data_IF_547981617668
#
_entry.id   IF_547981617668
#
_cell.length_a   1.000
_cell.length_b   1.000
_cell.length_c   1.000
_cell.angle_alpha   90.00
_cell.angle_beta   90.00
_cell.angle_gamma   90.00
#
_symmetry.space_group_name_H-M   'P 1'
#
loop_
_entity.id
_entity.type
_entity.pdbx_description
1 polymer ?
#
# COMPACT_ATOMS: atom_id res chain seq x y z
N UNK A 1 17.99 12.16 -13.43
CA UNK A 1 16.92 12.08 -14.60
C UNK A 1 15.74 12.09 -13.73
N UNK A 2 14.97 12.97 -13.07
CA UNK A 2 13.70 13.01 -12.25
C UNK A 2 12.52 12.01 -12.80
N UNK A 3 12.60 12.69 -14.44
CA UNK A 3 11.43 12.01 -15.14
C UNK A 3 11.28 10.71 -15.36
N UNK A 4 12.96 9.76 -15.51
CA UNK A 4 12.73 8.52 -15.31
C UNK A 4 12.07 7.62 -14.27
N UNK A 5 12.53 8.30 -13.48
CA UNK A 5 12.13 7.81 -11.88
C UNK A 5 10.64 7.48 -11.88
N UNK A 6 10.17 9.02 -11.78
CA UNK A 6 8.68 9.00 -12.17
C UNK A 6 7.64 7.94 -13.11
N UNK A 7 8.38 8.06 -14.55
CA UNK A 7 7.78 6.94 -15.12
C UNK A 7 7.77 5.18 -14.85
N UNK A 8 8.79 5.37 -14.16
CA UNK A 8 8.97 3.74 -13.47
C UNK A 8 8.25 3.49 -12.02
N UNK A 9 8.33 4.67 -11.43
CA UNK A 9 7.39 4.42 -10.08
C UNK A 9 5.28 4.74 -10.51
N UNK A 10 5.15 5.09 -11.37
CA UNK A 10 3.67 5.13 -12.22
C UNK A 10 3.43 3.77 -12.56
N UNK A 11 4.89 3.14 -13.73
CA UNK A 11 4.56 1.65 -14.19
C UNK A 11 4.13 0.78 -13.41
N UNK A 12 5.49 1.07 -12.09
CA UNK A 12 5.05 -0.07 -10.66
C UNK A 12 4.04 0.25 -9.74
N UNK A 13 3.56 1.06 -9.76
CA UNK A 13 2.14 1.69 -9.17
C UNK A 13 0.97 1.32 -10.26
N UNK A 14 0.71 1.35 -11.24
CA UNK A 14 -0.06 0.77 -12.15
C UNK A 14 -0.29 -0.57 -12.20
N UNK A 15 1.34 -1.37 -11.90
CA UNK A 15 1.57 -3.14 -12.26
C UNK A 15 1.10 -3.57 -10.84
N UNK A 16 1.34 -3.08 -9.72
CA UNK A 16 1.10 -3.56 -8.53
C UNK A 16 -0.68 -2.59 -8.01
N UNK A 17 -1.30 -2.31 -8.89
CA UNK A 17 -2.73 -2.16 -8.09
C UNK A 17 -3.70 -2.93 -8.91
N UNK A 18 -2.91 -3.32 -10.40
CA UNK A 18 -4.02 -4.04 -11.03
C UNK A 18 -3.46 -5.97 -10.87
N UNK A 19 -1.80 -6.16 -10.20
CA UNK A 19 -1.88 -7.62 -9.66
C UNK A 19 -2.59 -7.98 -8.39
N UNK A 20 -2.87 -6.94 -7.53
CA UNK A 20 -3.40 -7.10 -6.35
C UNK A 20 -4.97 -7.69 -6.61
N UNK A 21 -5.44 -7.14 -7.58
CA UNK A 21 -7.05 -7.37 -7.78
C UNK A 21 -6.97 -9.22 -8.29
N UNK A 22 -5.93 -9.07 -9.49
CA UNK A 22 -6.11 -10.66 -9.76
C UNK A 22 -5.62 -11.42 -8.35
N UNK A 23 -4.58 -11.03 -7.93
CA UNK A 23 -4.46 -12.27 -5.72
C UNK A 23 -5.44 -12.17 -5.55
N UNK A 24 -6.52 -11.08 -5.23
CA UNK A 24 -7.83 -10.86 -4.36
C UNK A 24 -8.80 -11.59 -4.99
N UNK A 25 -9.13 -11.66 -6.31
CA UNK A 25 -10.17 -13.05 -6.85
C UNK A 25 -9.60 -14.31 -6.98
N UNK A 26 -7.74 -14.52 -7.40
CA UNK A 26 -7.43 -15.80 -7.25
C UNK A 26 -7.78 -16.40 -6.07
N UNK A 27 -7.71 -15.36 -4.42
CA UNK A 27 -7.52 -16.25 -3.50
C UNK A 27 -9.50 -15.95 -2.99
N UNK A 28 -10.58 -15.79 -3.84
CA UNK A 28 -11.41 -15.98 -3.87
C UNK A 28 -12.56 -14.88 -2.52
N UNK A 29 -11.53 -13.38 -2.27
CA UNK A 29 -11.79 -12.66 -1.39
C UNK A 29 -13.12 -11.59 -2.17
N UNK A 30 -13.98 -11.61 -1.79
CA UNK A 30 -15.15 -11.04 -2.28
C UNK A 30 -15.74 -9.53 -1.82
N UNK A 31 -15.05 -9.65 -0.23
CA UNK A 31 -15.65 -8.50 0.38
C UNK A 31 -14.96 -7.19 0.04
N UNK A 32 -15.39 -6.45 0.01
CA UNK A 32 -14.82 -5.00 -0.20
C UNK A 32 -14.07 -3.57 0.77
N UNK A 33 -14.42 -4.33 2.42
CA UNK A 33 -13.89 -4.14 3.31
C UNK A 33 -12.47 -4.55 3.30
N UNK A 34 -12.40 -6.20 3.23
CA UNK A 34 -11.04 -6.97 3.02
C UNK A 34 -10.11 -6.21 1.56
N UNK A 35 -10.84 -6.12 0.86
CA UNK A 35 -9.69 -5.72 -0.56
C UNK A 35 -9.67 -4.41 -0.19
N UNK A 36 -10.33 -3.74 0.45
CA UNK A 36 -10.04 -2.01 0.82
C UNK A 36 -8.75 -1.95 1.23
N UNK A 37 -8.93 -2.74 2.74
CA UNK A 37 -8.07 -2.73 3.74
C UNK A 37 -6.77 -3.19 2.85
N UNK A 38 -6.51 -4.28 2.41
CA UNK A 38 -5.12 -5.00 1.62
C UNK A 38 -5.09 -3.49 0.50
N UNK A 39 -5.61 -2.86 -0.30
CA UNK A 39 -5.03 -1.48 -0.76
C UNK A 39 -4.59 -0.88 -0.07
N UNK A 40 -5.10 -0.13 0.97
CA UNK A 40 -4.31 0.88 1.85
C UNK A 40 -3.11 0.42 2.27
N UNK A 41 -3.02 -1.13 2.81
CA UNK A 41 -1.55 -1.81 3.43
C UNK A 41 -0.33 -1.98 2.42
N UNK A 42 -0.70 -2.26 1.02
CA UNK A 42 -0.29 -2.29 -0.04
C UNK A 42 0.13 -1.35 -1.13
N UNK A 43 0.03 -0.18 -0.83
CA UNK A 43 -0.28 0.94 -1.95
C UNK A 43 -0.38 2.25 -1.47
N UNK A 44 -0.17 3.02 -2.64
CA UNK A 44 0.05 4.95 -2.04
C UNK A 44 -1.32 5.18 -2.17
N UNK A 45 -1.15 6.66 -1.85
CA UNK A 45 -2.71 7.29 -1.73
C UNK A 45 -3.73 7.24 -3.07
N UNK A 46 -3.03 6.89 -4.04
CA UNK A 46 -4.05 6.89 -5.62
C UNK A 46 -4.45 5.74 -5.60
N UNK A 47 -4.44 4.73 -4.60
CA UNK A 47 -5.39 3.48 -4.67
C UNK A 47 -6.05 3.54 -3.61
N UNK A 48 -6.40 4.56 -2.20
CA UNK A 48 -7.12 5.05 -1.68
C UNK A 48 -8.26 5.81 -2.19
N UNK A 49 -8.07 6.75 -3.39
CA UNK A 49 -8.49 7.07 -3.91
C UNK A 49 -9.61 6.20 -5.29
N UNK A 50 -8.75 5.46 -5.62
CA UNK A 50 -9.25 4.20 -6.36
C UNK A 50 -10.41 3.15 -6.10
N UNK A 51 -10.29 2.90 -4.17
CA UNK A 51 -10.61 2.51 -3.62
C UNK A 51 -12.26 2.53 -3.48
N UNK A 52 -12.71 4.13 -3.08
CA UNK A 52 -13.85 4.61 -3.01
C UNK A 52 -14.65 4.45 -4.14
N UNK A 53 -13.90 4.34 -6.03
CA UNK A 53 -14.70 4.17 -6.95
C UNK A 53 -15.10 2.35 -7.07
N UNK A 54 -14.76 1.71 -6.06
CA UNK A 54 -15.62 0.76 -5.87
C UNK A 54 -16.11 -0.02 -5.14
N UNK A 55 -16.26 0.87 -3.65
CA UNK A 55 -17.34 1.55 -3.19
C UNK A 55 -17.24 1.84 -1.76
N UNK A 56 -17.68 2.82 -1.26
CA UNK A 56 -17.48 3.83 0.05
C UNK A 56 -16.76 2.98 1.37
N UNK A 57 -17.43 1.53 1.38
CA UNK A 57 -16.26 0.43 2.14
C UNK A 57 -14.63 0.66 2.70
N UNK A 58 -14.66 -0.07 0.82
CA UNK A 58 -13.53 -0.58 0.51
C UNK A 58 -12.37 1.42 0.34
N UNK A 59 -13.13 2.26 0.26
CA UNK A 59 -12.15 3.59 0.52
C UNK A 59 -11.96 3.40 1.81
N UNK A 60 -12.98 3.43 2.86
CA UNK A 60 -12.75 3.44 4.33
C UNK A 60 -11.87 2.84 5.14
N UNK A 61 -11.74 1.36 4.39
CA UNK A 61 -10.71 0.77 5.15
C UNK A 61 -9.52 0.61 4.32
N UNK A 62 -9.42 1.22 3.07
CA UNK A 62 -8.39 1.49 2.41
C UNK A 62 -7.23 2.61 3.11
N UNK A 63 -8.05 3.41 3.47
CA UNK A 63 -7.41 4.87 4.42
C UNK A 63 -6.61 4.29 5.65
N UNK A 64 -8.08 3.25 6.67
CA UNK A 64 -7.02 2.74 7.60
C UNK A 64 -6.22 2.19 7.30
N UNK A 65 -6.07 0.94 6.40
CA UNK A 65 -4.70 0.30 5.53
C UNK A 65 -3.85 1.34 5.84
N UNK A 66 -4.22 2.10 5.14
CA UNK A 66 -2.71 3.03 5.01
C UNK A 66 -2.16 3.95 6.35
N UNK A 67 -3.01 4.26 6.77
CA UNK A 67 -3.29 4.63 8.21
C UNK A 67 -1.90 3.97 9.26
N UNK A 68 -2.35 2.27 9.11
CA UNK A 68 -1.70 1.47 10.18
C UNK A 68 -0.08 1.67 9.83
N UNK A 69 -0.24 1.77 8.00
CA UNK A 69 1.23 1.05 7.26
C UNK A 69 2.21 2.47 7.82
N UNK A 70 1.70 3.95 7.74
CA UNK A 70 2.34 5.14 8.17
C UNK A 70 2.93 4.91 9.62
N UNK A 71 1.81 4.66 10.03
CA UNK A 71 2.35 4.34 12.00
C UNK A 71 3.17 3.05 12.07
N UNK A 72 2.91 2.13 11.66
CA UNK A 72 3.83 1.07 11.60
C UNK A 72 5.58 1.47 11.22
N UNK A 73 5.59 2.03 10.23
CA UNK A 73 6.31 2.30 9.59
C UNK A 73 7.05 3.40 10.27
N UNK A 74 6.44 4.03 10.75
CA UNK A 74 7.08 5.67 12.01
C UNK A 74 7.79 4.78 13.22
N UNK A 75 6.86 4.04 13.48
CA UNK A 75 8.08 3.05 14.72
C UNK A 75 8.83 1.96 14.41
N UNK A 76 8.74 1.46 13.54
CA UNK A 76 9.90 0.67 12.77
C UNK A 76 11.50 1.61 12.79
N UNK A 77 11.15 2.84 12.01
CA UNK A 77 12.52 2.98 11.83
C UNK A 77 13.53 3.74 13.06
N UNK A 78 12.93 3.77 13.96
CA UNK A 78 13.39 4.05 15.38
C UNK A 78 13.65 3.11 15.93
N UNK A 79 13.34 1.76 16.00
CA UNK A 79 13.94 0.63 16.74
C UNK A 79 14.84 0.26 15.39
N UNK A 80 14.48 -0.04 14.44
CA UNK A 80 15.43 -0.89 13.46
C UNK A 80 17.16 -0.18 12.91
N UNK A 81 16.71 1.51 12.97
CA UNK A 81 17.93 1.99 12.96
C UNK A 81 18.88 1.68 13.89
N UNK A 82 18.65 1.73 15.12
CA UNK A 82 19.78 1.54 16.09
C UNK A 82 20.52 -0.18 15.80
N UNK A 83 19.05 -1.13 15.51
CA UNK A 83 19.99 -2.36 16.01
C UNK A 83 20.55 -2.50 14.34
N UNK A 84 20.68 -1.59 13.52
CA UNK A 84 21.19 -2.15 11.97
C UNK A 84 22.61 -1.36 12.09
N UNK A 85 22.62 0.46 12.65
CA UNK A 85 23.65 0.82 13.13
C UNK A 85 25.04 -0.02 13.98
N UNK A 86 24.26 -0.81 14.82
CA UNK A 86 25.64 -0.99 15.33
C UNK A 86 26.57 -2.36 14.80
N UNK A 87 25.55 -2.76 13.54
CA UNK A 87 26.66 -3.41 12.68
C UNK A 87 27.06 -2.67 11.28
N UNK A 88 27.20 -1.33 11.79
CA UNK A 88 27.90 -0.74 10.23
C UNK A 88 29.06 0.09 11.65
N UNK A 89 29.11 0.23 12.34
CA UNK A 89 30.09 0.52 13.20
C UNK A 89 31.45 0.38 13.32
#
# INVERSE_FOLDING_TARGET
>A
MPSLTAAIVILTGITGATLRNVVMDAVGVRRDDVRGFVMGVASHALSTARAFRISEDAGAYSGLGMAMNGTMSAFVRPVLLPFLGGWLT
#
